data_IF_591515130400
#
_entry.id   IF_591515130400
#
_cell.length_a   1.000
_cell.length_b   1.000
_cell.length_c   1.000
_cell.angle_alpha   90.00
_cell.angle_beta   90.00
_cell.angle_gamma   90.00
#
_symmetry.space_group_name_H-M   'P 1'
#
loop_
_entity.id
_entity.type
_entity.pdbx_description
1 polymer ?
#
# COMPACT_ATOMS: atom_id res chain seq x y z
N UNK A 1 -7.87 11.82 -14.37
CA UNK A 1 -7.36 10.58 -14.40
C UNK A 1 -8.31 9.52 -12.87
N UNK A 2 -8.81 9.30 -13.04
CA UNK A 2 -9.96 8.23 -12.05
C UNK A 2 -9.36 7.75 -11.26
N UNK A 3 -8.21 6.76 -11.96
CA UNK A 3 -7.39 5.58 -10.82
C UNK A 3 -6.92 6.45 -9.80
N UNK A 4 -6.84 7.83 -9.16
CA UNK A 4 -6.30 7.84 -8.07
C UNK A 4 -7.57 8.42 -7.28
N UNK A 5 -8.75 8.37 -7.73
CA UNK A 5 -10.58 8.93 -7.25
C UNK A 5 -10.87 7.77 -6.31
N UNK A 6 -10.58 7.97 -4.87
CA UNK A 6 -11.25 7.01 -3.93
C UNK A 6 -12.08 7.50 -2.48
N UNK A 7 -12.91 7.01 -2.02
CA UNK A 7 -12.75 7.79 -0.58
C UNK A 7 -12.37 7.17 0.80
N UNK A 8 -11.82 7.83 1.80
CA UNK A 8 -12.04 9.40 1.23
C UNK A 8 -11.19 9.78 0.41
N UNK A 9 -11.34 11.04 -0.06
CA UNK A 9 -10.89 11.66 -1.51
C UNK A 9 -8.91 12.25 -0.67
N UNK A 10 -8.16 11.86 -1.54
CA UNK A 10 -7.09 12.62 -1.21
C UNK A 10 -7.34 14.45 -1.23
N UNK A 11 -6.20 14.27 0.13
CA UNK A 11 -6.60 16.32 0.16
C UNK A 11 -5.38 16.51 -0.02
N UNK A 12 -5.02 17.73 0.99
CA UNK A 12 -3.76 18.77 0.95
C UNK A 12 -2.34 17.90 1.07
N UNK A 13 -1.28 18.32 0.41
CA UNK A 13 0.10 17.75 1.01
C UNK A 13 0.55 17.80 2.57
N UNK A 14 -0.12 18.96 3.06
CA UNK A 14 0.03 18.85 4.70
C UNK A 14 -0.63 17.74 5.34
N UNK A 15 -1.73 17.45 5.01
CA UNK A 15 -2.30 15.98 5.33
C UNK A 15 -1.87 14.99 4.98
N UNK A 16 -0.93 14.45 4.08
CA UNK A 16 -0.12 13.31 3.33
C UNK A 16 0.93 14.03 4.39
N UNK A 17 1.77 15.09 4.54
CA UNK A 17 3.01 14.64 5.76
C UNK A 17 2.46 14.69 6.60
N UNK A 18 1.37 14.91 7.37
CA UNK A 18 0.86 14.04 8.53
C UNK A 18 0.76 12.56 8.79
N UNK A 19 0.52 12.35 8.03
CA UNK A 19 0.64 10.94 8.00
C UNK A 19 2.14 10.18 8.09
N UNK A 20 2.69 10.78 7.09
CA UNK A 20 4.18 10.20 7.38
C UNK A 20 5.25 10.64 8.49
N UNK A 21 4.55 11.52 8.89
CA UNK A 21 5.01 11.93 10.30
C UNK A 21 4.33 11.13 12.00
N UNK A 22 3.30 10.80 11.50
CA UNK A 22 2.38 10.08 12.36
C UNK A 22 3.19 8.56 12.17
N UNK A 23 3.66 7.90 11.48
CA UNK A 23 4.84 6.88 10.77
C UNK A 23 5.53 6.76 11.83
N UNK A 24 7.13 8.56 11.05
CA UNK A 24 7.86 8.32 12.03
C UNK A 24 7.65 8.63 13.80
N UNK A 25 6.48 9.26 14.21
CA UNK A 25 6.59 9.46 15.69
C UNK A 25 6.28 8.14 16.11
N UNK A 26 5.36 7.17 15.82
CA UNK A 26 5.24 5.90 15.87
C UNK A 26 6.89 4.81 16.11
N UNK A 27 7.58 5.38 15.36
CA UNK A 27 8.85 4.29 15.12
C UNK A 27 9.62 5.07 16.54
N UNK A 28 9.98 6.25 16.53
CA UNK A 28 10.53 7.30 17.53
C UNK A 28 10.28 7.06 18.89
N UNK A 29 9.03 6.29 18.87
CA UNK A 29 8.20 6.07 20.37
C UNK A 29 8.33 4.76 20.51
N UNK A 30 8.77 3.45 19.55
CA UNK A 30 8.40 2.12 20.05
C UNK A 30 6.69 2.36 19.81
N UNK A 31 6.32 2.83 19.43
CA UNK A 31 4.37 2.26 19.43
C UNK A 31 4.15 1.72 18.35
N UNK A 32 2.92 0.76 18.36
CA UNK A 32 2.04 -0.04 17.46
C UNK A 32 0.77 0.35 17.30
N UNK A 33 0.74 1.72 17.13
CA UNK A 33 -0.60 2.24 16.46
C UNK A 33 -1.67 2.87 15.24
N UNK A 34 -0.40 2.46 14.19
CA UNK A 34 -0.68 2.37 13.05
C UNK A 34 -0.24 1.23 12.12
N UNK A 35 -1.07 0.55 11.49
CA UNK A 35 -0.80 -0.56 10.69
C UNK A 35 -1.05 -0.49 9.07
N UNK A 36 -0.82 -1.43 8.31
CA UNK A 36 -1.19 -1.74 7.12
C UNK A 36 -2.85 -1.84 6.68
N UNK A 37 -3.32 -1.29 5.92
CA UNK A 37 -4.68 -1.18 5.64
C UNK A 37 -4.84 -0.93 4.09
N UNK A 38 -4.95 -1.37 2.90
CA UNK A 38 -4.72 -1.11 1.71
C UNK A 38 -6.24 -0.26 1.21
N UNK A 39 -6.87 -0.66 1.54
CA UNK A 39 -8.25 -0.33 0.98
C UNK A 39 -8.34 -0.56 -0.27
N UNK A 40 -7.67 -1.73 -1.08
CA UNK A 40 -7.79 -2.04 -2.20
C UNK A 40 -9.09 -2.09 -2.50
N UNK A 41 -9.56 -1.22 -3.91
CA UNK A 41 -11.50 -1.81 -4.58
C UNK A 41 -10.76 -1.35 -5.98
N UNK A 42 -11.41 -3.25 -6.56
CA UNK A 42 -11.02 -3.33 -7.80
C UNK A 42 -12.75 -2.71 -8.20
N UNK A 43 -12.71 -2.05 -9.76
CA UNK A 43 -13.79 -1.49 -10.33
C UNK A 43 -13.44 -2.02 -11.46
N UNK A 44 -14.15 -2.87 -12.60
CA UNK A 44 -13.96 -2.85 -13.98
C UNK A 44 -14.33 -1.28 -14.69
N UNK A 45 -13.16 -1.17 -16.02
CA UNK A 45 -13.10 -0.44 -16.28
C UNK A 45 -14.66 0.79 -16.95
N UNK A 46 -15.80 -0.20 -17.10
CA UNK A 46 -16.71 0.60 -17.40
C UNK A 46 -17.57 0.90 -15.92
N UNK A 47 -17.24 0.28 -15.28
CA UNK A 47 -18.18 1.52 -14.15
C UNK A 47 -16.88 2.74 -13.70
N UNK A 48 -15.19 2.53 -13.75
CA UNK A 48 -14.07 3.38 -13.17
C UNK A 48 -14.42 4.56 -13.92
N UNK A 49 -14.26 4.20 -15.60
CA UNK A 49 -13.79 5.38 -16.55
C UNK A 49 -15.57 5.50 -17.18
N UNK A 50 -15.81 6.08 -16.43
CA UNK A 50 -17.78 6.43 -16.86
C UNK A 50 -17.86 8.43 -16.33
N UNK A 51 -19.03 8.79 -16.40
CA UNK A 51 -19.38 10.32 -15.75
C UNK A 51 -19.51 9.93 -14.25
N UNK A 52 -20.21 9.34 -13.84
CA UNK A 52 -20.36 8.59 -12.46
C UNK A 52 -19.29 7.23 -12.32
N UNK A 53 -17.96 7.63 -12.69
CA UNK A 53 -17.32 6.28 -12.49
C UNK A 53 -16.85 6.29 -10.70
N UNK A 54 -16.97 4.66 -10.71
CA UNK A 54 -16.49 4.25 -8.79
C UNK A 54 -15.63 4.87 -8.51
N UNK A 55 -15.24 5.02 -6.99
CA UNK A 55 -14.46 5.52 -6.45
C UNK A 55 -14.22 4.58 -5.54
N UNK A 56 -12.39 4.32 -5.57
CA UNK A 56 -11.88 2.82 -5.61
C UNK A 56 -9.89 2.73 -6.27
N UNK A 57 -9.32 3.00 -5.45
CA UNK A 57 -8.01 2.56 -6.29
C UNK A 57 -7.41 0.89 -5.73
N UNK A 58 -7.45 0.46 -7.17
CA UNK A 58 -7.00 -1.27 -6.91
C UNK A 58 -5.52 -1.20 -7.04
N UNK A 59 -5.01 -1.32 -5.34
CA UNK A 59 -3.82 -1.22 -5.26
C UNK A 59 -3.27 -2.82 -4.71
N UNK A 60 -4.10 -4.02 -4.54
CA UNK A 60 -3.99 -5.23 -4.17
C UNK A 60 -2.45 -5.98 -5.13
N UNK A 61 -2.37 -5.37 -6.17
CA UNK A 61 -1.48 -6.20 -7.45
C UNK A 61 0.25 -5.57 -6.92
N UNK A 62 0.22 -4.67 -6.48
CA UNK A 62 1.90 -4.08 -6.19
C UNK A 62 1.59 -3.15 -4.39
N UNK A 63 0.42 -3.99 -3.61
CA UNK A 63 0.75 -3.14 -2.42
C UNK A 63 2.04 -3.32 -1.52
N UNK A 64 2.19 -3.92 -1.54
CA UNK A 64 4.02 -4.03 -0.69
C UNK A 64 4.69 -3.01 -1.24
N UNK A 65 5.03 -3.07 -2.64
CA UNK A 65 5.95 -2.20 -3.49
C UNK A 65 5.46 -0.64 -3.10
N UNK A 66 4.45 -0.31 -3.61
CA UNK A 66 3.80 1.30 -2.56
C UNK A 66 4.32 1.44 -1.97
N UNK A 67 3.63 0.66 -0.37
CA UNK A 67 4.31 0.72 1.18
C UNK A 67 5.80 0.95 0.98
N UNK A 68 6.38 -0.10 0.56
CA UNK A 68 7.94 0.22 0.44
C UNK A 68 8.80 1.26 0.40
N UNK A 69 7.65 2.08 -1.02
CA UNK A 69 8.26 3.29 -1.84
C UNK A 69 7.89 4.28 -0.44
N UNK A 70 6.86 4.20 0.07
CA UNK A 70 6.10 5.06 1.13
C UNK A 70 7.36 5.31 2.36
N UNK A 71 7.55 4.22 2.50
CA UNK A 71 8.45 4.25 3.92
C UNK A 71 10.02 4.51 3.37
N UNK A 72 10.53 3.73 2.64
CA UNK A 72 11.93 4.44 1.57
C UNK A 72 11.75 5.65 2.12
N UNK A 73 10.84 6.67 1.23
CA UNK A 73 11.15 8.06 1.18
C UNK A 73 11.20 8.92 2.35
N UNK A 74 10.73 8.26 3.41
CA UNK A 74 11.02 9.07 4.91
C UNK A 74 12.01 8.31 5.39
N UNK A 75 12.48 7.37 4.71
CA UNK A 75 14.24 6.97 5.77
C UNK A 75 13.44 5.86 6.76
N UNK A 76 11.96 5.16 6.86
CA UNK A 76 12.04 4.30 7.87
C UNK A 76 11.89 2.87 7.34
N UNK A 77 11.86 1.96 6.07
CA UNK A 77 12.03 1.43 5.56
C UNK A 77 12.34 -0.35 6.54
N UNK A 78 12.71 0.20 7.57
CA UNK A 78 13.06 -1.23 8.44
C UNK A 78 11.90 -1.38 9.27
N UNK A 79 10.94 -0.61 9.23
CA UNK A 79 9.66 -0.75 9.69
C UNK A 79 8.63 -0.91 9.35
N UNK A 80 8.87 -1.21 8.20
CA UNK A 80 7.81 -1.46 7.19
C UNK A 80 7.14 -3.18 7.61
N UNK A 81 8.02 -4.18 8.22
CA UNK A 81 7.62 -5.24 8.44
C UNK A 81 6.38 -5.37 9.94
N UNK A 82 6.99 -4.16 10.80
CA UNK A 82 6.25 -4.08 11.80
C UNK A 82 4.96 -3.78 11.38
N UNK A 83 4.74 -2.48 10.90
CA UNK A 83 3.77 -2.23 10.36
C UNK A 83 2.41 -3.35 9.38
N UNK A 84 3.00 -4.04 8.77
CA UNK A 84 2.29 -4.98 7.66
C UNK A 84 1.97 -6.40 8.33
N UNK A 85 2.85 -6.77 9.55
CA UNK A 85 3.01 -7.92 9.95
C UNK A 85 2.39 -7.97 11.40
N UNK A 86 2.62 -7.29 12.47
CA UNK A 86 2.56 -7.28 14.03
C UNK A 86 1.10 -6.35 14.36
N UNK A 87 1.51 -4.92 13.67
CA UNK A 87 0.46 -4.11 14.33
C UNK A 87 -0.65 -4.84 14.31
N UNK A 88 -1.58 -4.75 13.31
CA UNK A 88 -2.73 -5.17 12.86
C UNK A 88 -2.90 -6.51 13.44
N UNK A 89 -2.76 -7.93 13.56
CA UNK A 89 -2.60 -9.46 14.16
C UNK A 89 -2.70 -8.80 15.45
N UNK A 90 -1.30 -8.31 16.03
CA UNK A 90 -1.54 -8.48 17.85
C UNK A 90 -2.99 -6.73 18.17
N UNK A 91 -3.60 -6.31 17.42
CA UNK A 91 -4.49 -5.08 17.58
C UNK A 91 -5.71 -6.22 17.77
N UNK A 92 -5.84 -7.02 16.53
CA UNK A 92 -6.81 -7.92 16.06
C UNK A 92 -7.02 -9.46 17.55
N UNK A 93 -6.18 -9.66 18.06
CA UNK A 93 -5.47 -10.75 18.75
C UNK A 93 -4.90 -11.93 18.41
N UNK A 94 -5.18 -11.89 16.81
CA UNK A 94 -4.93 -13.52 16.06
C UNK A 94 -3.63 -13.77 15.99
N UNK A 95 -2.43 -12.55 16.29
CA UNK A 95 -1.20 -12.97 15.85
C UNK A 95 -0.79 -14.37 16.25
N UNK A 96 -1.12 -15.09 17.00
CA UNK A 96 -0.70 -16.65 17.16
C UNK A 96 -1.67 -17.57 16.33
N UNK A 97 -2.36 -17.54 15.57
CA UNK A 97 -3.17 -18.19 14.86
C UNK A 97 -2.98 -17.77 13.37
N UNK A 98 -2.39 -17.02 12.70
CA UNK A 98 -2.40 -16.71 11.18
C UNK A 98 -1.01 -18.12 10.81
N UNK A 99 -1.39 -18.72 9.77
CA UNK A 99 -0.36 -18.97 8.83
C UNK A 99 0.90 -17.81 8.44
N UNK A 100 2.18 -19.05 8.91
CA UNK A 100 3.49 -18.04 8.17
C UNK A 100 3.57 -17.87 7.01
N UNK A 101 3.40 -16.41 6.46
CA UNK A 101 4.11 -16.58 4.39
C UNK A 101 5.25 -15.57 4.52
N UNK A 102 5.76 -15.45 4.30
CA UNK A 102 7.34 -14.60 3.74
C UNK A 102 6.96 -13.88 2.32
N UNK A 103 7.14 -12.56 2.53
CA UNK A 103 7.65 -11.90 1.45
C UNK A 103 8.67 -11.24 1.70
N UNK A 104 9.43 -11.33 0.44
CA UNK A 104 10.75 -10.75 0.42
C UNK A 104 10.62 -9.53 -0.33
N UNK A 105 11.62 -8.01 0.24
CA UNK A 105 10.81 -7.02 -0.91
C UNK A 105 12.59 -6.57 -0.96
N UNK A 106 12.81 -6.39 -2.37
CA UNK A 106 13.82 -6.38 -3.17
C UNK A 106 14.25 -4.53 -3.39
N UNK A 107 15.04 -3.31 -3.46
CA UNK A 107 15.10 -2.38 -4.13
C UNK A 107 15.54 -2.49 -5.75
N UNK A 108 14.95 -3.56 -6.10
CA UNK A 108 15.04 -3.72 -7.85
C UNK A 108 14.06 -3.27 -8.41
N UNK A 109 14.09 -2.18 -9.30
CA UNK A 109 13.04 -2.16 -10.17
C UNK A 109 12.32 -2.92 -11.39
N UNK A 110 10.96 -2.55 -11.24
CA UNK A 110 10.36 -3.32 -12.02
C UNK A 110 9.10 -3.08 -12.48
N UNK A 111 8.53 -3.66 -13.98
CA UNK A 111 7.64 -2.77 -14.95
C UNK A 111 6.36 -3.47 -14.05
N UNK A 112 5.69 -2.59 -13.71
CA UNK A 112 4.43 -2.49 -13.26
C UNK A 112 3.20 -2.95 -14.71
N UNK A 113 2.47 -4.02 -14.68
CA UNK A 113 1.44 -4.43 -16.20
C UNK A 113 0.75 -3.22 -16.32
N UNK A 114 0.41 -3.34 -17.85
CA UNK A 114 -0.81 -2.25 -17.62
C UNK A 114 -2.20 -2.25 -17.44
N UNK A 115 -2.60 -3.49 -17.06
CA UNK A 115 -3.60 -3.99 -16.14
C UNK A 115 -3.72 -4.97 -15.63
N UNK A 116 -4.66 -5.64 -14.60
CA UNK A 116 -4.95 -6.47 -13.93
C UNK A 116 -6.41 -7.10 -13.81
N UNK A 117 -6.58 -8.01 -14.62
CA UNK A 117 -7.78 -8.10 -14.82
C UNK A 117 -8.48 -7.19 -15.60
N UNK A 118 -8.27 -6.31 -16.70
CA UNK A 118 -8.85 -5.05 -17.14
C UNK A 118 -8.71 -3.85 -16.80
N UNK A 119 -8.60 -3.95 -15.21
CA UNK A 119 -8.69 -2.80 -14.17
C UNK A 119 -6.85 -2.15 -14.36
N UNK A 120 -7.03 -0.78 -14.38
CA UNK A 120 -5.66 -0.40 -13.64
C UNK A 120 -4.91 0.00 -12.41
N UNK A 121 -3.87 -0.29 -12.17
CA UNK A 121 -3.34 -0.25 -10.72
C UNK A 121 -2.90 1.12 -10.89
N UNK A 122 -2.44 1.87 -9.42
CA UNK A 122 -0.80 3.05 -9.56
C UNK A 122 -0.03 2.43 -10.42
N UNK A 123 0.59 3.73 -11.19
CA UNK A 123 1.90 2.65 -12.18
C UNK A 123 1.48 2.18 -12.85
N UNK A 124 0.71 1.78 -13.37
CA UNK A 124 0.14 0.89 -14.70
C UNK A 124 1.12 1.53 -15.99
N UNK A 125 1.52 0.62 -16.24
CA UNK A 125 2.12 0.12 -17.62
C UNK A 125 3.63 1.65 -17.03
N UNK A 126 4.16 1.93 -15.84
CA UNK A 126 5.43 2.42 -15.25
C UNK A 126 6.24 1.19 -14.81
N UNK A 127 7.60 1.79 -14.55
CA UNK A 127 8.35 1.24 -13.60
C UNK A 127 8.89 1.50 -12.13
N UNK A 128 8.59 0.86 -10.91
CA UNK A 128 8.56 0.90 -9.41
C UNK A 128 9.64 0.50 -8.99
N UNK A 129 10.94 1.20 -8.08
CA UNK A 129 11.71 0.87 -7.87
C UNK A 129 12.22 -0.51 -6.60
N UNK A 130 10.91 -0.73 -5.96
CA UNK A 130 10.77 -1.89 -5.18
C UNK A 130 10.37 -3.03 -6.10
N UNK A 131 10.59 -4.36 -5.98
CA UNK A 131 10.08 -5.55 -6.00
C UNK A 131 9.20 -6.43 -5.11
N UNK A 132 8.32 -7.23 -4.84
CA UNK A 132 8.05 -8.27 -3.70
C UNK A 132 8.35 -9.17 -4.61
N UNK A 133 8.43 -10.44 -3.68
CA UNK A 133 8.37 -11.48 -3.98
C UNK A 133 7.86 -12.87 -2.69
N UNK A 134 6.81 -13.72 -2.96
CA UNK A 134 6.58 -14.52 -1.95
C UNK A 134 7.48 -15.75 -2.07
N UNK A 135 8.44 -16.40 -0.52
CA UNK A 135 8.66 -16.79 -0.62
C UNK A 135 8.04 -18.38 0.08
N UNK A 136 7.75 -19.23 -0.61
CA UNK A 136 7.31 -20.49 0.42
C UNK A 136 8.01 -21.26 1.36
#
# INVERSE_FOLDING_TARGET
>A
MPDFVCRPLLKHQKDVESLRNALIWQVKHGKKVFGLGTDTAYHAPEKKYCECGACGVFTAPIALELYAMAFDQIGIINHLSVFACDVMPEFYSVKNSLPAKTVILKKEPQQVKESYYGAKTPFAGQVIPWTATVVD
#
